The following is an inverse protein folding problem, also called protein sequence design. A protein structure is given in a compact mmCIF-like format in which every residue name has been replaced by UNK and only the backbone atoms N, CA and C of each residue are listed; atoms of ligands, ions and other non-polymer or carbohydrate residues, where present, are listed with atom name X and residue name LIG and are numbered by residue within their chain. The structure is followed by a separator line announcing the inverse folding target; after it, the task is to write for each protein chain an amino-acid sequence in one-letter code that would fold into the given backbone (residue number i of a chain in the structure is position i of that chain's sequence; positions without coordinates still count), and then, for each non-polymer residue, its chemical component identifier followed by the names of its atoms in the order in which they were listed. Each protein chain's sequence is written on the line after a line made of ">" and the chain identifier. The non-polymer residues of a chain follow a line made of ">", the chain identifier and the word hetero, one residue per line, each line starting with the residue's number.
data_IF_553676054539
#
_entry.id   IF_553676054539
#
_cell.length_a   1.000
_cell.length_b   1.000
_cell.length_c   1.000
_cell.angle_alpha   90.00
_cell.angle_beta   90.00
_cell.angle_gamma   90.00
#
_symmetry.space_group_name_H-M   'P 1'
#
loop_
_entity.id
_entity.type
_entity.pdbx_description
1 polymer ?
#
# COMPACT_ATOMS: atom_id res chain seq x y z
N UNK A 1 -9.20 19.51 12.80
CA UNK A 1 -8.10 19.48 11.75
C UNK A 1 -9.27 20.01 10.14
N UNK A 2 -8.85 20.67 9.49
CA UNK A 2 -9.69 21.60 8.32
C UNK A 2 -9.86 20.38 6.98
N UNK A 3 -10.39 20.55 6.41
CA UNK A 3 -10.84 19.41 5.76
C UNK A 3 -10.39 19.25 4.33
N UNK A 4 -9.36 20.56 4.09
CA UNK A 4 -8.22 21.02 3.27
C UNK A 4 -7.00 19.67 3.31
N UNK A 5 -6.77 19.74 4.69
CA UNK A 5 -5.88 18.84 5.02
C UNK A 5 -6.14 17.38 5.06
N UNK A 6 -7.31 17.18 5.32
CA UNK A 6 -7.72 15.90 5.42
C UNK A 6 -7.82 15.49 3.85
N UNK A 7 -7.79 16.00 2.95
CA UNK A 7 -7.82 15.53 1.23
C UNK A 7 -6.47 15.31 1.38
N UNK A 8 -5.83 16.50 1.48
CA UNK A 8 -3.90 16.07 0.72
C UNK A 8 -3.51 14.74 1.54
N UNK A 9 -3.84 13.96 3.32
CA UNK A 9 -3.72 12.92 3.74
C UNK A 9 -3.90 11.85 3.23
N UNK A 10 -5.07 11.92 2.45
CA UNK A 10 -5.61 10.90 1.63
C UNK A 10 -4.76 10.43 0.42
N UNK A 11 -4.02 11.48 -0.18
CA UNK A 11 -2.86 11.81 -1.47
C UNK A 11 -1.91 11.24 -1.04
N UNK A 12 -1.32 11.22 0.44
CA UNK A 12 -0.17 10.95 1.03
C UNK A 12 -0.24 8.72 0.66
N UNK A 13 -1.40 8.66 1.00
CA UNK A 13 -1.98 7.11 1.19
C UNK A 13 -1.52 6.54 0.04
N UNK A 14 -2.29 7.66 -1.45
CA UNK A 14 -2.87 6.80 -2.81
C UNK A 14 -1.24 6.57 -3.15
N UNK A 15 -0.04 8.18 -3.22
CA UNK A 15 1.05 8.13 -3.53
C UNK A 15 1.72 6.83 -2.74
N UNK A 16 1.84 6.83 -1.62
CA UNK A 16 2.15 5.44 -0.69
C UNK A 16 1.92 4.11 -1.45
N UNK A 17 0.71 4.23 -1.97
CA UNK A 17 -0.05 2.65 -2.55
C UNK A 17 0.52 2.40 -3.70
N UNK A 18 0.71 3.42 -4.82
CA UNK A 18 1.73 3.48 -5.95
C UNK A 18 2.95 3.54 -6.11
N UNK A 19 3.90 4.20 -4.86
CA UNK A 19 5.37 4.05 -4.93
C UNK A 19 5.31 2.24 -4.22
N UNK A 20 4.60 1.74 -3.37
CA UNK A 20 4.95 0.12 -3.15
C UNK A 20 4.67 -0.93 -4.00
N UNK A 21 4.34 -0.38 -5.25
CA UNK A 21 3.51 -1.81 -6.19
C UNK A 21 4.55 -1.48 -7.15
N UNK A 22 5.66 -0.62 -6.85
CA UNK A 22 6.72 -0.37 -8.20
C UNK A 22 8.13 -1.53 -7.72
N UNK A 23 7.68 -2.34 -6.74
CA UNK A 23 9.10 -3.11 -5.62
C UNK A 23 10.44 -2.90 -6.82
N UNK A 24 11.15 -2.00 -6.01
CA UNK A 24 12.57 -1.52 -6.77
C UNK A 24 13.48 -1.87 -5.53
N UNK A 25 14.40 -2.53 -5.88
CA UNK A 25 15.47 -3.21 -4.95
C UNK A 25 16.45 -2.26 -6.25
N UNK A 26 17.76 -2.25 -4.67
CA UNK A 26 18.77 -1.04 -4.98
C UNK A 26 19.90 -1.79 -4.14
N UNK A 27 21.06 -2.26 -4.99
CA UNK A 27 22.16 -3.16 -4.26
C UNK A 27 23.50 -1.64 -4.23
N UNK A 28 23.93 -1.18 -2.62
CA UNK A 28 24.46 -0.85 -2.52
C UNK A 28 25.93 -1.29 -1.89
N UNK A 29 26.73 -1.84 -2.59
CA UNK A 29 27.95 -2.70 -1.77
C UNK A 29 27.25 -4.34 -1.45
N UNK A 30 27.69 -4.46 -0.17
CA UNK A 30 26.69 -5.50 0.30
C UNK A 30 25.41 -5.60 0.29
N UNK A 31 24.74 -4.25 0.76
CA UNK A 31 23.94 -3.91 1.48
C UNK A 31 22.59 -3.88 0.28
N UNK A 32 21.64 -4.50 0.51
CA UNK A 32 20.07 -4.45 -0.26
C UNK A 32 19.51 -3.52 0.36
N UNK A 33 18.86 -2.27 0.02
CA UNK A 33 17.97 -2.04 -0.19
C UNK A 33 16.61 -1.35 -1.11
N UNK A 34 15.03 -1.64 -0.22
CA UNK A 34 14.10 -1.13 -1.12
C UNK A 34 13.39 0.43 -1.26
N UNK A 35 14.27 1.47 -1.40
CA UNK A 35 14.07 2.60 -1.21
C UNK A 35 12.63 3.13 -1.22
N UNK A 36 12.12 2.81 -2.21
CA UNK A 36 11.21 3.43 -2.90
C UNK A 36 9.52 3.05 -2.29
N UNK A 37 9.98 1.09 -1.66
CA UNK A 37 8.58 0.73 -0.98
C UNK A 37 8.61 0.98 0.43
N UNK A 38 9.66 2.00 1.01
CA UNK A 38 10.04 2.53 2.26
C UNK A 38 9.46 3.88 2.67
N UNK A 39 9.69 4.65 1.55
CA UNK A 39 8.95 5.63 1.09
C UNK A 39 7.58 5.88 0.63
N UNK A 40 7.46 4.63 0.27
CA UNK A 40 5.32 4.27 0.33
C UNK A 40 5.13 4.18 1.53
N UNK A 41 5.96 3.54 2.30
CA UNK A 41 5.28 3.04 4.06
C UNK A 41 5.39 4.21 4.50
N UNK A 42 6.48 5.24 4.66
CA UNK A 42 6.59 6.65 4.88
C UNK A 42 5.31 7.44 4.70
N UNK A 43 5.37 8.05 3.05
CA UNK A 43 4.22 8.37 2.63
C UNK A 43 2.87 7.83 3.28
N UNK A 44 2.52 6.43 3.44
CA UNK A 44 1.10 5.85 3.57
C UNK A 44 1.07 6.23 5.54
N UNK A 45 1.79 6.39 6.14
CA UNK A 45 2.12 6.90 8.01
C UNK A 45 1.72 8.16 8.28
N UNK A 46 2.17 9.15 7.01
CA UNK A 46 2.06 10.01 7.31
C UNK A 46 0.45 10.70 6.41
N UNK A 47 0.09 10.17 5.96
CA UNK A 47 -1.17 10.11 5.18
C UNK A 47 -2.35 9.25 6.14
N UNK A 48 -2.23 8.74 6.86
CA UNK A 48 -3.18 7.48 7.99
C UNK A 48 -2.67 8.21 9.61
N UNK A 49 -1.93 9.01 9.94
CA UNK A 49 -1.60 9.82 10.92
C UNK A 49 -2.72 10.13 11.31
N UNK A 50 -2.96 11.72 10.73
CA UNK A 50 -4.27 12.35 11.65
C UNK A 50 -5.45 11.59 11.73
N UNK A 51 -6.01 10.37 10.46
CA UNK A 51 -7.36 10.15 10.83
C UNK A 51 -7.00 8.50 12.06
N UNK A 52 -6.24 8.01 12.55
CA UNK A 52 -6.02 7.49 13.70
C UNK A 52 -6.24 8.25 14.98
N UNK A 53 -6.45 9.23 14.84
CA UNK A 53 -7.41 10.22 16.27
C UNK A 53 -8.54 10.38 15.65
N UNK A 54 -9.59 9.45 15.05
CA UNK A 54 -10.39 9.58 14.68
C UNK A 54 -11.11 8.49 15.53
N UNK A 55 -12.38 8.31 15.79
CA UNK A 55 -12.83 7.24 16.74
C UNK A 55 -13.24 6.23 15.93
N UNK A 56 -13.33 5.80 14.35
CA UNK A 56 -12.99 4.38 13.74
C UNK A 56 -11.68 4.05 14.34
N UNK A 57 -12.36 2.77 14.65
CA UNK A 57 -11.07 1.75 15.28
C UNK A 57 -10.14 1.02 14.03
N UNK A 58 -10.35 0.94 12.88
CA UNK A 58 -9.68 0.84 11.54
C UNK A 58 -8.91 1.58 11.15
N UNK A 59 -9.30 2.49 11.49
CA UNK A 59 -7.53 3.81 11.32
C UNK A 59 -7.21 3.54 12.07
N UNK A 60 -6.96 3.54 13.61
CA UNK A 60 -6.22 2.73 14.56
C UNK A 60 -5.37 1.61 14.12
N UNK A 61 -6.29 0.70 13.39
CA UNK A 61 -5.29 -0.77 13.13
C UNK A 61 -4.44 -0.73 12.23
N UNK A 62 -4.73 -0.06 11.24
CA UNK A 62 -3.67 0.71 10.01
C UNK A 62 -2.21 1.11 10.18
N UNK A 63 -2.24 2.11 11.42
CA UNK A 63 -0.79 2.19 12.03
C UNK A 63 0.34 1.17 12.64
N UNK A 64 0.21 0.32 13.32
CA UNK A 64 0.78 -1.13 13.68
C UNK A 64 0.63 -2.01 12.58
N UNK A 65 0.00 -1.55 11.17
CA UNK A 65 0.26 -2.26 10.45
C UNK A 65 1.69 -1.91 9.71
N UNK A 66 1.56 -1.05 9.39
CA UNK A 66 2.80 0.39 8.64
C UNK A 66 4.07 0.08 9.62
N UNK A 67 3.37 0.23 10.75
CA UNK A 67 4.65 0.30 11.72
C UNK A 67 5.62 -1.37 11.23
N UNK A 68 4.89 -2.21 11.88
CA UNK A 68 4.96 -3.52 11.38
C UNK A 68 6.41 -3.72 9.61
N UNK A 69 5.44 -2.80 9.06
CA UNK A 69 6.37 -2.84 7.75
C UNK A 69 7.60 -2.02 8.00
N UNK A 70 7.86 -1.11 8.10
CA UNK A 70 9.21 -0.39 9.10
C UNK A 70 9.86 -0.89 9.66
N UNK A 71 9.58 -2.44 10.69
CA UNK A 71 10.34 -2.61 11.36
C UNK A 71 10.83 -4.21 10.38
N UNK A 72 10.01 -4.66 9.84
CA UNK A 72 10.20 -5.95 8.48
C UNK A 72 11.62 -4.83 7.43
N UNK A 73 11.40 -4.03 7.14
CA UNK A 73 12.31 -2.87 6.41
C UNK A 73 13.41 -3.03 7.11
N UNK A 74 13.88 -2.64 8.12
CA UNK A 74 15.13 -2.14 9.10
C UNK A 74 15.79 -3.43 9.04
N UNK A 75 14.91 -4.32 9.66
CA UNK A 75 15.41 -5.67 9.59
C UNK A 75 15.99 -6.41 8.75
N UNK A 76 15.48 -6.24 7.69
CA UNK A 76 15.80 -7.31 6.37
C UNK A 76 17.26 -6.19 5.57
N UNK A 77 17.24 -5.20 6.16
CA UNK A 77 18.64 -4.80 5.68
C UNK A 77 19.89 -4.74 6.88
N UNK A 78 19.59 -5.14 7.63
CA UNK A 78 20.21 -6.07 8.75
C UNK A 78 20.90 -7.44 8.57
N UNK A 79 20.02 -7.84 8.34
CA UNK A 79 20.29 -9.23 7.83
C UNK A 79 21.08 -9.30 6.36
N UNK A 80 20.34 -8.59 5.40
CA UNK A 80 21.20 -8.46 4.36
C UNK A 80 22.42 -8.23 4.35
N UNK A 81 23.06 -7.31 5.43
CA UNK A 81 24.63 -6.79 5.72
C UNK A 81 25.79 -8.05 5.63
N UNK A 82 24.73 -8.59 6.76
CA UNK A 82 25.25 -10.51 7.13
C UNK A 82 25.12 -11.76 6.03
N UNK A 83 24.73 -11.35 4.86
CA UNK A 83 24.35 -12.41 4.28
C UNK A 83 25.14 -13.25 2.93
N UNK A 84 25.44 -14.15 2.79
CA UNK A 84 26.09 -14.81 1.40
C UNK A 84 25.44 -14.46 0.26
N UNK A 85 26.19 -14.50 -0.77
CA UNK A 85 25.30 -14.08 -1.70
C UNK A 85 24.14 -15.47 -2.24
N UNK A 86 24.84 -16.55 -1.85
CA UNK A 86 24.13 -17.53 -2.39
C UNK A 86 22.47 -17.64 -1.59
N UNK A 87 22.28 -17.19 -0.32
CA UNK A 87 21.37 -16.90 0.08
C UNK A 87 20.23 -15.85 0.35
N UNK A 88 20.68 -14.48 -0.61
CA UNK A 88 20.03 -13.56 -0.97
C UNK A 88 19.17 -13.27 -1.38
N UNK A 89 18.92 -14.07 -2.42
CA UNK A 89 17.68 -14.53 -3.38
C UNK A 89 16.66 -15.04 -2.27
N UNK A 90 16.89 -16.03 -1.73
CA UNK A 90 15.98 -16.07 -0.78
C UNK A 90 15.15 -15.27 0.41
N UNK A 91 16.17 -14.39 0.92
CA UNK A 91 16.01 -13.70 1.20
C UNK A 91 14.89 -12.87 1.37
N UNK A 92 15.52 -12.31 0.05
CA UNK A 92 14.39 -10.77 -0.99
C UNK A 92 12.97 -11.77 -1.41
N UNK A 93 13.00 -12.77 -1.74
CA UNK A 93 11.71 -13.65 -1.90
C UNK A 93 10.59 -12.97 -0.33
N UNK A 94 11.56 -14.06 0.77
CA UNK A 94 10.58 -13.78 1.65
C UNK A 94 10.32 -12.63 2.44
N UNK A 95 11.39 -11.42 2.10
CA UNK A 95 11.00 -10.26 2.54
C UNK A 95 9.70 -9.83 1.82
N UNK A 96 9.60 -9.95 0.44
CA UNK A 96 9.23 -9.32 -0.29
C UNK A 96 7.27 -9.99 0.09
N UNK A 97 7.59 -11.00 0.12
CA UNK A 97 6.25 -12.17 0.12
C UNK A 97 5.87 -11.31 2.26
N UNK A 98 6.27 -11.08 2.89
CA UNK A 98 5.80 -10.71 3.86
C UNK A 98 5.75 -9.15 4.16
N UNK A 99 6.28 -8.62 3.53
CA UNK A 99 5.81 -7.36 2.92
C UNK A 99 4.61 -7.21 2.06
N UNK A 100 4.43 -7.57 0.77
CA UNK A 100 3.01 -7.99 0.35
C UNK A 100 2.12 -8.18 1.07
N UNK A 101 2.76 -8.88 2.07
CA UNK A 101 0.90 -9.15 2.72
C UNK A 101 0.53 -8.23 4.08
N UNK A 102 1.73 -7.64 4.36
CA UNK A 102 1.81 -6.88 5.38
C UNK A 102 0.91 -5.63 4.70
N UNK A 103 1.40 -5.36 3.59
CA UNK A 103 0.74 -3.75 2.43
C UNK A 103 -1.02 -4.30 2.12
N UNK A 104 -1.04 -5.47 1.96
CA UNK A 104 -2.23 -6.03 1.44
C UNK A 104 -3.42 -6.05 2.72
N UNK A 105 -3.07 -6.13 3.87
CA UNK A 105 -3.64 -6.14 5.18
C UNK A 105 -3.97 -4.68 5.64
N UNK A 106 -3.07 -3.99 5.40
CA UNK A 106 -3.24 -2.02 5.60
C UNK A 106 -3.84 -1.51 4.36
N UNK A 107 -4.01 -2.40 3.50
CA UNK A 107 -5.00 -1.25 2.07
C UNK A 107 -6.30 -1.59 2.26
N UNK A 108 -6.34 -2.88 2.90
CA UNK A 108 -7.56 -3.65 3.09
C UNK A 108 -8.36 -2.97 3.75
N UNK A 109 -8.04 -2.64 5.72
CA UNK A 109 -8.06 -1.90 6.54
C UNK A 109 -8.64 -0.51 6.04
N UNK A 110 -7.74 0.05 5.48
CA UNK A 110 -7.59 1.47 5.05
C UNK A 110 -9.15 1.49 4.13
N UNK A 111 -9.19 0.61 3.11
CA UNK A 111 -10.62 0.67 2.20
C UNK A 111 -11.77 0.48 3.02
N UNK A 112 -11.49 -0.53 3.73
CA UNK A 112 -12.64 -0.51 4.85
C UNK A 112 -13.45 0.77 5.68
N UNK A 113 -12.30 0.90 6.27
CA UNK A 113 -12.31 2.43 7.01
C UNK A 113 -12.90 3.66 6.18
N UNK A 114 -12.53 3.45 4.99
CA UNK A 114 -12.75 4.61 3.95
C UNK A 114 -14.11 4.42 3.94
N UNK A 115 -14.78 3.28 3.37
CA UNK A 115 -15.79 2.68 3.15
C UNK A 115 -17.14 2.38 4.47
N UNK A 116 -16.53 2.51 5.51
CA UNK A 116 -17.51 3.15 6.35
C UNK A 116 -17.73 4.58 6.80
N UNK A 117 -16.56 5.12 6.98
CA UNK A 117 -17.17 6.65 6.51
C UNK A 117 -17.83 7.69 5.63
N UNK A 118 -17.78 6.57 4.28
CA UNK A 118 -18.82 7.16 3.30
C UNK A 118 -20.04 6.92 3.80
N UNK A 119 -19.81 5.62 4.10
CA UNK A 119 -21.32 5.21 4.69
C UNK A 119 -22.08 5.67 5.89
N UNK A 120 -21.56 5.99 6.77
CA UNK A 120 -21.95 6.94 7.22
C UNK A 120 -22.41 8.41 7.16
N UNK A 121 -22.00 9.26 5.95
CA UNK A 121 -22.09 10.11 5.43
C UNK A 121 -23.20 10.11 4.62
N UNK A 122 -23.64 8.87 4.46
CA UNK A 122 -25.23 8.85 3.42
C UNK A 122 -24.98 8.65 1.92
N UNK A 123 -23.38 7.59 1.86
CA UNK A 123 -23.25 7.44 0.18
C UNK A 123 -23.02 6.37 -0.02
N UNK A 124 -23.94 5.95 -1.21
CA UNK A 124 -23.69 5.05 -2.52
C UNK A 124 -22.32 5.27 -3.13
N UNK A 125 -21.11 5.09 -2.32
CA UNK A 125 -19.94 4.76 -3.98
C UNK A 125 -20.15 2.74 -3.77
N UNK A 126 -19.59 3.16 -5.18
CA UNK A 126 -19.26 1.58 -6.25
C UNK A 126 -18.66 0.77 -5.16
N UNK A 127 -18.45 0.27 -3.86
CA UNK A 127 -17.94 -0.42 -3.21
C UNK A 127 -17.30 -1.66 -3.81
N UNK A 128 -17.93 -2.54 -4.86
CA UNK A 128 -17.71 -3.35 -5.49
C UNK A 128 -17.06 -3.35 -6.19
N UNK A 129 -16.61 -2.49 -7.10
CA UNK A 129 -15.60 -1.58 -7.88
C UNK A 129 -14.42 -1.55 -6.93
N UNK A 130 -14.44 -0.96 -6.02
CA UNK A 130 -12.81 -0.68 -5.08
C UNK A 130 -12.38 -1.85 -4.44
N UNK A 131 -13.22 -2.93 -4.40
CA UNK A 131 -12.97 -4.07 -3.91
C UNK A 131 -12.46 -5.40 -4.75
N UNK A 132 -13.13 -5.53 -5.73
CA UNK A 132 -12.22 -6.05 -7.43
C UNK A 132 -11.23 -5.11 -7.44
N UNK A 133 -10.76 -3.99 -7.63
CA UNK A 133 -9.67 -3.50 -8.27
C UNK A 133 -8.39 -3.42 -6.80
N UNK A 134 -8.62 -3.80 -6.16
CA UNK A 134 -8.29 -4.52 -4.59
C UNK A 134 -7.68 -5.66 -5.12
N UNK A 135 -8.54 -6.30 -5.04
CA UNK A 135 -8.31 -8.05 -5.41
C UNK A 135 -7.55 -8.25 -6.55
N UNK A 136 -7.77 -7.82 -7.66
CA UNK A 136 -6.73 -7.72 -8.66
C UNK A 136 -5.72 -7.08 -8.15
N UNK A 137 -5.52 -5.91 -7.87
CA UNK A 137 -3.94 -5.88 -7.64
C UNK A 137 -3.58 -6.48 -6.10
N UNK A 138 -4.10 -7.25 -5.84
CA UNK A 138 -3.31 -8.32 -4.60
C UNK A 138 -2.99 -9.75 -5.35
N UNK A 139 -3.75 -9.70 -6.57
CA UNK A 139 -3.26 -11.39 -7.23
C UNK A 139 -2.44 -11.38 -7.86
N UNK A 140 -2.39 -9.95 -8.40
CA UNK A 140 -1.28 -9.61 -9.55
C UNK A 140 0.44 -9.50 -8.95
N UNK A 141 0.00 -8.84 -7.73
CA UNK A 141 1.36 -8.76 -6.94
C UNK A 141 2.00 -10.26 -6.28
N UNK A 142 0.96 -10.75 -5.86
CA UNK A 142 1.58 -12.38 -5.75
C UNK A 142 2.13 -13.11 -6.67
N UNK A 143 1.29 -12.77 -7.81
CA UNK A 143 2.27 -13.54 -9.45
C UNK A 143 3.59 -13.06 -9.56
N UNK A 144 3.81 -11.61 -9.64
CA UNK A 144 4.99 -11.35 -9.72
C UNK A 144 5.52 -11.91 -8.68
N UNK A 145 5.54 -11.58 -7.30
CA UNK A 145 6.70 -12.35 -6.44
C UNK A 145 6.81 -13.90 -6.87
N UNK A 146 5.79 -15.02 -7.13
CA UNK A 146 5.59 -16.40 -7.55
C UNK A 146 6.91 -16.13 -8.91
N UNK A 147 6.16 -15.32 -9.77
CA UNK A 147 7.07 -15.75 -11.48
C UNK A 147 8.42 -15.28 -11.23
N UNK A 148 8.83 -14.03 -10.32
CA UNK A 148 9.95 -13.81 -10.32
C UNK A 148 10.98 -14.82 -9.04
N UNK A 149 10.54 -15.36 -8.79
CA UNK A 149 11.06 -16.73 -7.77
C UNK A 149 10.90 -17.68 -8.86
N UNK A 150 10.19 -18.27 -9.75
CA UNK A 150 10.79 -19.15 -10.90
C UNK A 150 11.85 -18.41 -12.06
N UNK A 151 11.67 -17.66 -12.45
CA UNK A 151 12.84 -16.99 -13.67
C UNK A 151 11.91 -17.06 -14.99
N UNK A 152 10.40 -16.76 -14.50
CA UNK A 152 9.45 -16.84 -15.35
C UNK A 152 9.31 -15.12 -16.59
N UNK A 153 10.14 -14.64 -16.57
CA UNK A 153 10.56 -12.99 -16.72
C UNK A 153 8.94 -12.90 -17.93
N UNK A 154 8.57 -13.54 -18.46
CA UNK A 154 7.66 -13.14 -19.39
C UNK A 154 6.09 -12.59 -18.72
N UNK A 155 5.71 -13.72 -17.32
CA UNK A 155 4.47 -13.83 -16.38
C UNK A 155 5.22 -12.28 -15.36
N UNK A 156 6.43 -12.30 -14.73
CA UNK A 156 6.84 -11.46 -14.03
C UNK A 156 6.34 -10.30 -14.60
N UNK A 157 6.51 -10.05 -15.94
CA UNK A 157 6.35 -8.37 -16.80
C UNK A 157 5.12 -8.33 -16.70
N UNK A 158 4.35 -9.31 -17.35
CA UNK A 158 2.64 -9.05 -17.18
C UNK A 158 2.02 -8.95 -16.31
N UNK A 159 2.63 -9.55 -15.00
CA UNK A 159 1.82 -9.75 -13.64
C UNK A 159 2.15 -8.32 -12.89
N UNK A 160 3.19 -7.66 -13.00
CA UNK A 160 4.02 -6.51 -12.91
C UNK A 160 2.79 -4.90 -13.66
N UNK A 161 2.90 -5.15 -15.05
CA UNK A 161 2.30 -4.51 -15.23
C UNK A 161 0.77 -4.60 -15.44
N UNK A 162 -0.22 -5.41 -14.84
CA UNK A 162 -1.27 -5.63 -14.58
C UNK A 162 -1.24 -4.99 -13.05
N UNK A 163 -0.80 -5.28 -12.06
CA UNK A 163 -0.37 -5.29 -10.69
C UNK A 163 -0.45 -3.36 -10.38
N UNK A 164 0.33 -2.69 -11.59
CA UNK A 164 0.60 -1.52 -11.17
C UNK A 164 -0.64 -0.61 -12.47
N UNK A 165 -1.57 -1.10 -12.91
CA UNK A 165 -2.78 -0.95 -14.06
C UNK A 165 -3.53 -0.94 -12.86
N UNK A 166 -3.73 -1.89 -12.12
CA UNK A 166 -4.71 -2.35 -11.36
C UNK A 166 -4.35 -1.30 -10.06
N UNK A 167 -3.17 -1.17 -9.65
CA UNK A 167 -3.01 -0.37 -8.45
C UNK A 167 -3.44 1.84 -8.51
N UNK A 168 -2.98 1.82 -9.91
CA UNK A 168 -3.72 2.80 -10.33
C UNK A 168 -5.24 3.36 -10.94
N UNK A 169 -5.72 2.44 -10.89
CA UNK A 169 -7.29 2.28 -10.91
C UNK A 169 -7.87 2.23 -9.45
N UNK A 170 -7.30 1.18 -8.95
CA UNK A 170 -7.87 1.80 -7.04
C UNK A 170 -7.78 2.84 -6.53
N UNK A 171 -6.47 3.32 -6.91
CA UNK A 171 -6.29 5.04 -6.72
C UNK A 171 -6.74 5.91 -6.58
N UNK A 172 -7.15 6.45 -8.29
CA UNK A 172 -8.46 6.99 -9.09
C UNK A 172 -9.42 6.75 -8.48
N UNK A 173 -9.84 5.73 -7.91
CA UNK A 173 -11.36 4.85 -7.36
C UNK A 173 -11.22 5.67 -5.99
N UNK A 174 -10.20 5.68 -5.24
CA UNK A 174 -9.42 6.25 -3.62
C UNK A 174 -10.08 7.96 -3.79
N UNK A 175 -9.55 8.41 -4.93
CA UNK A 175 -9.43 9.84 -5.18
C UNK A 175 -11.24 10.45 -5.62
N UNK A 176 -11.85 9.71 -6.46
CA UNK A 176 -12.93 9.98 -6.53
C UNK A 176 -14.29 9.97 -5.02
N UNK A 177 -13.87 8.66 -4.20
CA UNK A 177 -14.31 8.63 -3.00
C UNK A 177 -13.70 9.81 -1.55
N UNK A 178 -12.61 10.38 -1.97
CA UNK A 178 -12.34 11.65 -1.47
C UNK A 178 -13.01 13.02 -2.10
N UNK A 179 -13.34 13.00 -3.39
CA UNK A 179 -13.76 14.18 -3.69
C UNK A 179 -15.09 14.38 -3.40
N UNK A 180 -16.01 13.06 -3.48
CA UNK A 180 -16.98 12.86 -3.30
C UNK A 180 -17.54 13.07 -1.72
N UNK A 181 -16.44 12.59 -0.75
CA UNK A 181 -16.29 13.21 0.99
C UNK A 181 -16.05 14.24 0.91
N UNK A 182 -15.49 14.73 0.69
CA UNK A 182 -15.08 16.51 0.21
C UNK A 182 -16.08 17.46 0.00
N UNK A 183 -16.80 16.98 -1.40
CA UNK A 183 -17.87 18.20 -1.95
C UNK A 183 -18.90 18.41 -1.02
N UNK A 184 -19.13 17.42 -0.21
CA UNK A 184 -20.64 17.47 0.66
C UNK A 184 -20.55 17.82 1.82
N UNK A 185 -19.35 17.64 2.50
CA UNK A 185 -19.01 18.29 4.09
C UNK A 185 -19.13 19.76 3.88
N UNK A 186 -18.49 20.33 2.46
CA UNK A 186 -18.71 21.48 2.12
C UNK A 186 -20.25 22.27 1.90
N UNK A 187 -21.38 21.58 2.02
CA UNK A 187 -22.52 21.69 1.74
C UNK A 187 -23.49 21.63 2.80
N UNK A 188 -22.85 21.18 3.76
CA UNK A 188 -23.33 21.05 5.25
C UNK A 188 -23.44 21.53 6.32
N UNK A 189 -22.11 22.70 5.99
CA UNK A 189 -21.78 23.68 6.64
C UNK A 189 -22.74 25.25 5.69
#
# INVERSE_FOLDING_TARGET
>A
MSESKKSQYIIYVIVGILLQTLILDFKIGPLLICPINLIGVVASIIGILPFSKEQNRLFKMCLPTLYIAIILHIGFMFVSLNMDASHRGTLILVFHSMLAIILMNFTYKYTEALTWQAKFLKKEADMPLLRSAYLTYCVFIALTILADNYDVLIVTLVARFISYAAAMYYANSLNQLRKKIYVLIKKTR
#
